data_IF_365050118475
#
_entry.id   IF_365050118475
#
_cell.length_a   1.000
_cell.length_b   1.000
_cell.length_c   1.000
_cell.angle_alpha   90.00
_cell.angle_beta   90.00
_cell.angle_gamma   90.00
#
_symmetry.space_group_name_H-M   'P 1'
#
loop_
_entity.id
_entity.type
_entity.pdbx_description
1 polymer ?
#
# COMPACT_ATOMS: atom_id res chain seq x y z
N UNK A 1 -5.51 2.65 -6.19
CA UNK A 1 -4.45 1.73 -6.71
C UNK A 1 -4.98 0.21 -7.09
N UNK A 2 -4.17 -0.53 -7.93
CA UNK A 2 -4.56 -2.00 -8.17
C UNK A 2 -3.60 -2.79 -7.99
N UNK A 3 -3.94 -3.60 -7.23
CA UNK A 3 -3.02 -4.64 -7.02
C UNK A 3 -2.77 -5.90 -7.80
N UNK A 4 -2.31 -6.06 -8.75
CA UNK A 4 -2.63 -7.57 -9.93
C UNK A 4 -1.91 -8.63 -9.50
N UNK A 5 -2.19 -9.62 -8.76
CA UNK A 5 -1.37 -10.71 -7.96
C UNK A 5 -2.28 -11.87 -7.82
N UNK A 6 -1.47 -12.90 -9.21
CA UNK A 6 -1.98 -13.47 -9.71
C UNK A 6 -1.36 -14.93 -8.91
N UNK A 7 -0.56 -15.25 -8.68
CA UNK A 7 0.01 -15.96 -7.97
C UNK A 7 0.63 -15.46 -6.29
N UNK A 8 -0.51 -14.67 -6.23
CA UNK A 8 -0.45 -14.08 -4.77
C UNK A 8 -0.56 -15.84 -3.44
N UNK A 9 -1.08 -16.69 -3.80
CA UNK A 9 -0.85 -18.21 -2.97
C UNK A 9 0.64 -19.06 -3.26
N UNK A 10 1.18 -18.77 -4.16
CA UNK A 10 1.92 -19.49 -4.50
C UNK A 10 3.47 -18.56 -3.87
N UNK A 11 3.48 -17.30 -4.10
CA UNK A 11 4.44 -16.29 -3.48
C UNK A 11 4.01 -16.32 -1.94
N UNK A 12 3.07 -15.87 -1.05
CA UNK A 12 3.28 -16.23 0.04
C UNK A 12 3.87 -17.71 0.95
N UNK A 13 3.36 -18.67 0.15
CA UNK A 13 3.89 -20.37 0.53
C UNK A 13 5.54 -20.04 0.45
N UNK A 14 6.28 -19.18 -0.21
CA UNK A 14 8.03 -19.53 -0.07
C UNK A 14 8.11 -18.09 -0.02
N UNK A 15 7.90 -17.10 0.00
CA UNK A 15 8.03 -15.75 0.73
C UNK A 15 7.18 -14.94 1.51
N UNK A 16 7.09 -14.94 2.35
CA UNK A 16 5.96 -14.76 3.30
C UNK A 16 6.35 -12.94 3.46
N UNK A 17 5.08 -12.47 4.00
CA UNK A 17 5.86 -10.93 4.21
C UNK A 17 5.31 -10.91 5.87
N UNK A 18 6.28 -9.71 5.77
CA UNK A 18 6.08 -9.19 7.12
C UNK A 18 4.67 -8.63 7.95
N UNK A 19 3.77 -8.07 7.19
CA UNK A 19 2.35 -8.24 7.24
C UNK A 19 0.97 -8.79 6.46
N UNK A 20 0.24 -9.05 6.91
CA UNK A 20 -0.92 -10.11 6.11
C UNK A 20 -1.18 -9.66 5.01
N UNK A 21 -0.38 -9.89 3.47
CA UNK A 21 -0.52 -8.80 2.17
C UNK A 21 -2.21 -7.85 2.23
N UNK A 22 -3.04 -8.90 2.01
CA UNK A 22 -4.53 -8.12 2.17
C UNK A 22 -4.96 -7.61 2.37
N UNK A 23 -4.26 -7.20 4.19
CA UNK A 23 -4.62 -6.21 4.75
C UNK A 23 -3.52 -4.92 4.96
N UNK A 24 -2.44 -5.28 3.78
CA UNK A 24 -1.61 -4.37 3.77
C UNK A 24 -1.73 -3.19 3.04
N UNK A 25 -1.95 -3.76 1.66
CA UNK A 25 -2.12 -3.22 0.70
C UNK A 25 -3.42 -2.07 0.50
N UNK A 26 -3.04 -0.87 0.21
CA UNK A 26 -4.27 0.52 0.06
C UNK A 26 -4.65 0.66 -1.50
N UNK A 27 -5.65 -0.33 -2.05
CA UNK A 27 -6.09 -0.73 -3.07
C UNK A 27 -6.82 -1.77 -3.49
N UNK A 28 -7.65 -1.91 -4.45
CA UNK A 28 -7.87 -3.16 -4.66
C UNK A 28 -6.87 -4.46 -5.21
N UNK A 29 -7.18 -5.89 -5.10
CA UNK A 29 -6.80 -6.54 -4.96
C UNK A 29 -7.28 -7.70 -5.86
N UNK A 30 -6.46 -8.00 -7.41
CA UNK A 30 -7.28 -8.88 -7.91
C UNK A 30 -6.08 -9.92 -8.64
N UNK A 31 -6.82 -10.82 -8.86
CA UNK A 31 -5.89 -11.83 -8.94
C UNK A 31 -6.19 -12.27 -10.17
N UNK A 32 -7.17 -12.12 -11.28
CA UNK A 32 -7.32 -12.64 -12.60
C UNK A 32 -7.24 -11.64 -13.66
N UNK A 33 -6.96 -11.62 -14.78
CA UNK A 33 -7.11 -10.21 -15.83
C UNK A 33 -8.52 -9.88 -16.33
N UNK A 34 -9.26 -10.75 -16.00
CA UNK A 34 -10.88 -10.32 -16.12
C UNK A 34 -10.99 -9.20 -15.19
N UNK A 35 -11.37 -9.72 -13.56
CA UNK A 35 -11.08 -8.75 -12.67
C UNK A 35 -10.30 -7.76 -12.41
N UNK A 36 -9.23 -7.62 -13.35
CA UNK A 36 -8.38 -6.45 -13.67
C UNK A 36 -9.32 -5.10 -14.52
N UNK A 37 -9.36 -6.38 -15.24
CA UNK A 37 -10.44 -5.34 -16.53
C UNK A 37 -11.41 -4.39 -15.94
N UNK A 38 -12.30 -5.41 -15.27
CA UNK A 38 -13.48 -5.15 -14.26
C UNK A 38 -13.07 -3.83 -13.54
N UNK A 39 -11.68 -4.32 -12.92
CA UNK A 39 -11.66 -2.94 -11.89
C UNK A 39 -11.42 -2.17 -12.55
N UNK A 40 -10.57 -1.45 -13.74
CA UNK A 40 -10.43 -0.68 -14.42
C UNK A 40 -11.80 -0.22 -15.84
N UNK A 41 -12.52 -0.62 -15.65
CA UNK A 41 -13.94 0.20 -16.70
C UNK A 41 -14.73 0.83 -15.80
N UNK A 42 -14.57 0.33 -14.09
CA UNK A 42 -15.77 0.71 -13.22
C UNK A 42 -14.86 1.41 -12.12
N UNK A 43 -13.97 1.90 -12.47
CA UNK A 43 -12.86 2.37 -11.89
C UNK A 43 -12.85 2.37 -10.42
N UNK A 44 -12.99 1.02 -9.58
CA UNK A 44 -13.17 0.52 -8.46
C UNK A 44 -11.44 0.15 -7.97
N UNK A 45 -11.12 1.47 -7.55
CA UNK A 45 -9.99 1.50 -7.25
C UNK A 45 -9.34 1.17 -5.48
N UNK A 46 -10.78 0.77 -4.86
CA UNK A 46 -11.05 0.52 -3.27
C UNK A 46 -9.90 1.90 -2.03
N UNK A 47 -10.05 3.46 -3.19
CA UNK A 47 -9.65 4.20 -2.45
C UNK A 47 -9.90 4.69 -0.89
N UNK A 48 -11.20 4.06 -0.16
CA UNK A 48 -11.14 4.25 0.66
C UNK A 48 -10.05 3.70 1.73
N UNK A 49 -9.21 2.78 1.19
CA UNK A 49 -8.31 2.16 1.97
C UNK A 49 -6.89 2.57 1.94
N UNK A 50 -6.69 4.30 1.34
CA UNK A 50 -5.24 4.65 1.39
C UNK A 50 -5.57 5.72 2.36
N UNK A 51 -6.09 6.24 2.86
CA UNK A 51 -6.12 6.81 4.38
C UNK A 51 -5.99 6.12 5.62
N UNK A 52 -6.55 4.60 5.89
CA UNK A 52 -6.67 3.65 7.10
C UNK A 52 -4.83 3.57 6.86
N UNK A 53 -4.18 3.31 5.86
CA UNK A 53 -2.94 2.47 5.23
C UNK A 53 -1.96 4.10 5.79
N UNK A 54 -2.05 4.72 5.16
CA UNK A 54 -1.52 6.17 5.18
C UNK A 54 -1.43 6.83 7.05
N UNK A 55 -2.56 6.37 7.91
CA UNK A 55 -2.46 6.72 9.55
C UNK A 55 -1.85 5.91 9.82
N UNK A 56 -1.64 4.45 9.40
CA UNK A 56 -0.98 3.40 10.23
C UNK A 56 0.41 3.17 9.58
N UNK A 57 0.99 3.49 8.62
CA UNK A 57 2.31 3.23 8.25
C UNK A 57 3.00 4.88 8.16
N UNK A 58 2.68 6.08 7.88
CA UNK A 58 3.40 7.33 8.07
C UNK A 58 2.83 8.03 9.26
N UNK A 59 3.95 7.89 10.11
CA UNK A 59 3.94 8.90 11.46
C UNK A 59 3.82 10.24 10.87
N UNK A 60 4.47 10.68 9.91
CA UNK A 60 4.58 12.26 9.37
C UNK A 60 4.08 11.82 7.73
N UNK A 61 3.19 12.81 6.82
CA UNK A 61 2.75 12.86 5.84
C UNK A 61 2.67 14.50 5.87
N UNK A 62 3.81 14.98 6.51
CA UNK A 62 4.23 16.71 6.11
C UNK A 62 4.79 17.05 5.08
N UNK A 63 5.42 16.21 4.46
CA UNK A 63 6.47 16.40 3.41
C UNK A 63 7.95 17.07 3.96
N UNK A 64 7.99 17.04 5.20
CA UNK A 64 8.96 18.06 6.64
C UNK A 64 10.18 16.74 6.78
N UNK A 65 10.40 16.00 6.53
CA UNK A 65 11.50 14.77 6.41
C UNK A 65 12.62 15.40 6.86
N UNK A 66 13.21 15.92 5.90
CA UNK A 66 14.69 16.50 5.45
C UNK A 66 14.90 17.56 6.80
N UNK A 67 13.92 18.56 7.01
CA UNK A 67 13.76 19.58 7.46
C UNK A 67 14.18 19.38 9.14
N UNK A 68 13.04 17.69 9.92
CA UNK A 68 13.20 17.29 11.12
C UNK A 68 14.64 16.82 11.43
N UNK A 69 14.93 16.03 10.32
CA UNK A 69 16.07 15.50 10.61
C UNK A 69 17.74 16.55 11.08
N UNK A 70 17.55 17.52 10.05
CA UNK A 70 18.40 19.01 10.16
C UNK A 70 18.41 19.31 11.42
N UNK A 71 17.15 20.11 11.72
CA UNK A 71 16.55 20.23 13.10
C UNK A 71 17.27 19.95 14.55
N UNK A 72 17.24 18.23 14.17
CA UNK A 72 17.12 17.17 15.14
C UNK A 72 18.96 17.22 15.36
N UNK A 73 19.34 16.83 14.31
CA UNK A 73 20.84 16.74 14.43
C UNK A 73 21.57 18.12 15.03
N UNK A 74 21.04 19.17 14.70
CA UNK A 74 22.02 20.89 14.90
C UNK A 74 21.36 21.28 16.35
N UNK A 75 20.46 20.82 16.79
CA UNK A 75 19.72 21.16 17.74
C UNK A 75 20.93 21.33 19.31
N UNK A 76 21.16 22.24 19.83
CA UNK A 76 22.38 22.14 20.44
C UNK A 76 21.46 22.92 21.79
#
# INVERSE_FOLDING_TARGET
MIFYAFDLEDYITTRDFYEPYESFVPGKIVQSFDALMDALDNEDYEVEKVVPFLDKHFKYQDGRSSERLVKDLFRR
#
